data_IF_741344334334
#
_entry.id   IF_741344334334
#
_cell.length_a   1.000
_cell.length_b   1.000
_cell.length_c   1.000
_cell.angle_alpha   90.00
_cell.angle_beta   90.00
_cell.angle_gamma   90.00
#
_symmetry.space_group_name_H-M   'P 1'
#
loop_
_entity.id
_entity.type
_entity.pdbx_description
1 polymer ?
#
# COMPACT_ATOMS: atom_id res chain seq x y z
N UNK A 1 22.96 10.68 107.23
CA UNK A 1 22.73 11.35 106.08
C UNK A 1 23.41 10.54 105.00
N UNK A 2 22.56 10.09 103.72
CA UNK A 2 22.82 8.89 103.28
C UNK A 2 23.46 9.88 101.17
N UNK A 3 24.72 9.67 100.94
CA UNK A 3 24.71 10.40 99.65
C UNK A 3 23.76 9.33 98.60
N UNK A 4 23.02 9.94 97.60
CA UNK A 4 22.31 9.22 96.86
C UNK A 4 23.56 9.32 95.56
N UNK A 5 24.17 8.32 95.23
CA UNK A 5 24.58 8.76 93.82
C UNK A 5 23.91 8.50 92.74
N UNK A 6 23.19 9.54 91.95
CA UNK A 6 22.94 9.22 90.69
C UNK A 6 23.76 8.64 89.43
N UNK A 7 23.67 7.66 89.30
CA UNK A 7 24.69 7.24 87.91
C UNK A 7 23.76 7.84 86.67
N UNK A 8 23.97 8.20 86.34
CA UNK A 8 23.39 8.27 84.87
C UNK A 8 23.91 7.10 84.15
N UNK A 9 23.28 6.44 83.16
CA UNK A 9 23.51 5.43 82.41
C UNK A 9 23.98 5.73 81.12
N UNK A 10 25.17 5.36 81.14
CA UNK A 10 26.13 5.55 79.98
C UNK A 10 25.37 4.89 78.79
N UNK A 11 24.87 5.20 77.62
CA UNK A 11 24.08 4.65 76.51
C UNK A 11 25.47 3.90 75.61
N UNK A 12 25.80 2.90 75.93
CA UNK A 12 27.01 2.22 75.21
C UNK A 12 26.64 2.44 73.95
N UNK A 13 27.23 3.13 72.61
CA UNK A 13 27.33 3.20 71.39
C UNK A 13 27.48 1.75 70.89
N UNK A 14 27.07 0.70 70.33
CA UNK A 14 27.16 -0.30 70.04
C UNK A 14 28.02 0.13 68.70
N UNK A 15 29.46 -0.34 69.10
CA UNK A 15 30.86 0.00 68.20
C UNK A 15 29.97 -0.68 66.87
N UNK A 16 29.68 -0.31 65.68
CA UNK A 16 29.77 -0.71 64.07
C UNK A 16 30.53 -1.78 63.76
N UNK A 17 30.66 -2.58 62.97
CA UNK A 17 31.05 -3.55 62.31
C UNK A 17 32.47 -2.89 61.33
N UNK A 18 33.46 -2.74 61.40
CA UNK A 18 34.73 -2.03 60.24
C UNK A 18 33.79 -2.32 59.24
N UNK A 19 33.15 -3.94 58.78
CA UNK A 19 32.15 -4.07 57.38
C UNK A 19 31.03 -3.24 57.43
N UNK A 20 30.23 -2.61 58.16
CA UNK A 20 29.14 -1.99 57.79
C UNK A 20 29.92 -0.57 57.90
N UNK A 21 31.23 -0.33 58.24
CA UNK A 21 31.39 1.35 57.78
C UNK A 21 32.33 1.35 56.82
N UNK A 22 32.32 0.20 56.02
CA UNK A 22 32.94 0.65 54.73
C UNK A 22 31.72 0.07 53.70
N UNK A 23 30.85 -0.95 54.08
CA UNK A 23 29.79 -0.97 52.90
C UNK A 23 28.94 -0.61 53.00
N UNK A 24 28.13 0.49 53.82
CA UNK A 24 27.08 1.62 53.58
C UNK A 24 27.20 2.23 52.66
N UNK A 25 28.54 2.84 52.78
CA UNK A 25 28.99 4.62 51.97
C UNK A 25 29.09 3.57 50.47
N UNK A 26 30.13 2.46 50.78
CA UNK A 26 29.72 1.98 49.31
C UNK A 26 28.50 1.80 48.65
N UNK A 27 27.14 1.07 49.45
CA UNK A 27 26.08 1.23 48.81
C UNK A 27 25.34 2.37 48.41
N UNK A 28 25.65 3.32 49.21
CA UNK A 28 25.19 4.86 49.45
C UNK A 28 25.88 5.26 47.88
N UNK A 29 27.25 4.66 47.19
CA UNK A 29 27.34 5.82 46.22
C UNK A 29 27.35 5.32 45.05
N UNK A 30 26.62 3.63 45.39
CA UNK A 30 26.10 2.71 43.96
C UNK A 30 24.78 3.46 43.81
N UNK A 31 24.04 3.47 44.79
CA UNK A 31 22.67 4.46 45.01
C UNK A 31 22.96 5.80 44.34
N UNK A 32 23.45 6.47 44.39
CA UNK A 32 23.89 7.56 44.18
C UNK A 32 24.58 7.64 42.27
N UNK A 33 25.34 7.04 42.03
CA UNK A 33 25.55 6.47 41.13
C UNK A 33 24.29 6.31 40.04
N UNK A 34 23.59 4.84 40.32
CA UNK A 34 22.09 4.93 39.31
C UNK A 34 21.87 5.83 39.13
N UNK A 35 21.68 6.81 40.35
CA UNK A 35 20.66 7.57 40.71
C UNK A 35 20.73 8.82 39.60
N UNK A 36 22.10 8.77 39.76
CA UNK A 36 22.72 10.55 39.19
C UNK A 36 22.58 10.05 37.68
N UNK A 37 23.17 8.90 37.02
CA UNK A 37 22.70 8.39 35.65
C UNK A 37 21.60 8.55 35.25
N UNK A 38 20.26 8.12 36.01
CA UNK A 38 19.35 8.31 35.45
C UNK A 38 18.17 9.66 35.35
N UNK A 39 19.45 10.03 36.26
CA UNK A 39 19.14 11.68 35.66
C UNK A 39 19.54 12.49 35.08
N UNK A 40 20.91 12.15 34.43
CA UNK A 40 21.79 12.05 33.37
C UNK A 40 20.47 12.04 32.18
N UNK A 41 20.21 10.86 32.22
CA UNK A 41 19.51 9.96 30.88
C UNK A 41 18.67 10.88 30.70
N UNK A 42 17.61 11.34 31.74
CA UNK A 42 16.32 12.16 31.48
C UNK A 42 16.65 13.94 31.18
N UNK A 43 17.45 14.21 31.49
CA UNK A 43 18.14 15.58 31.59
C UNK A 43 18.60 15.54 29.94
N UNK A 44 19.76 14.91 29.68
CA UNK A 44 20.33 14.74 28.33
C UNK A 44 19.64 14.63 27.56
N UNK A 45 18.10 14.66 27.56
CA UNK A 45 17.45 14.03 26.18
C UNK A 45 17.74 12.88 25.30
N UNK A 46 18.73 12.24 26.20
CA UNK A 46 19.13 10.66 25.34
C UNK A 46 17.60 9.97 24.87
N UNK A 47 16.39 9.90 25.99
CA UNK A 47 15.51 9.10 25.48
C UNK A 47 14.39 9.89 24.99
N UNK A 48 14.75 11.23 24.29
CA UNK A 48 13.84 11.77 23.61
C UNK A 48 14.42 11.43 22.14
N UNK A 49 15.79 11.60 22.04
CA UNK A 49 16.64 11.00 20.60
C UNK A 49 16.34 9.74 20.43
N UNK A 50 16.11 8.53 21.26
CA UNK A 50 15.57 7.45 21.02
C UNK A 50 14.12 7.05 20.49
N UNK A 51 13.15 7.85 20.78
CA UNK A 51 11.83 7.90 20.70
C UNK A 51 12.33 8.90 19.07
N UNK A 52 12.71 9.71 18.97
CA UNK A 52 12.94 10.73 17.77
C UNK A 52 13.55 9.52 16.59
N UNK A 53 14.54 8.50 16.99
CA UNK A 53 14.95 7.52 15.89
C UNK A 53 14.26 6.50 15.70
N UNK A 54 13.34 5.77 16.79
CA UNK A 54 12.02 5.17 16.78
C UNK A 54 10.81 5.74 15.37
N UNK A 55 10.69 6.37 15.77
CA UNK A 55 9.46 7.01 14.83
C UNK A 55 10.61 7.75 13.43
N UNK A 56 11.33 7.97 13.42
CA UNK A 56 12.34 8.57 11.97
C UNK A 56 12.74 7.39 11.27
N UNK A 57 12.86 6.28 11.91
CA UNK A 57 12.91 4.76 11.09
C UNK A 57 11.54 4.28 10.81
N UNK A 58 10.23 4.31 11.34
CA UNK A 58 8.55 4.18 11.31
C UNK A 58 8.49 4.75 9.52
N UNK A 59 8.91 6.11 9.86
CA UNK A 59 8.74 7.31 8.63
C UNK A 59 9.37 7.27 7.34
N UNK A 60 10.76 6.88 7.68
CA UNK A 60 11.92 6.57 6.66
C UNK A 60 10.82 4.86 5.89
N UNK A 61 11.33 3.89 6.51
CA UNK A 61 10.84 3.04 5.62
C UNK A 61 9.02 3.14 4.98
N UNK A 62 8.48 3.76 5.71
CA UNK A 62 7.20 4.41 4.99
C UNK A 62 7.28 4.46 3.66
N UNK A 63 7.90 6.16 3.57
CA UNK A 63 9.15 6.70 2.60
C UNK A 63 9.42 5.76 1.30
N UNK A 64 10.29 5.27 2.18
CA UNK A 64 10.78 4.16 1.06
C UNK A 64 10.43 3.67 0.10
N UNK A 65 9.34 3.00 1.23
CA UNK A 65 8.35 2.04 0.20
C UNK A 65 6.79 2.61 -0.15
N UNK A 66 6.39 3.66 -0.25
CA UNK A 66 5.76 4.34 -1.26
C UNK A 66 6.47 5.11 -2.15
N UNK A 67 7.61 5.05 -2.27
CA UNK A 67 8.75 5.51 -3.17
C UNK A 67 8.89 3.86 -4.59
N UNK A 68 9.10 3.22 -3.62
CA UNK A 68 9.45 1.87 -4.56
C UNK A 68 7.67 1.44 -5.23
N UNK A 69 6.36 1.91 -4.62
CA UNK A 69 5.26 1.40 -5.19
C UNK A 69 5.06 2.62 -6.36
N UNK A 70 5.38 4.03 -5.92
CA UNK A 70 4.74 4.84 -6.98
C UNK A 70 5.99 4.85 -8.45
N UNK A 71 7.02 4.53 -8.18
CA UNK A 71 7.55 4.04 -9.33
C UNK A 71 7.39 3.21 -9.64
N UNK A 72 7.47 2.04 -9.54
CA UNK A 72 6.51 0.51 -10.02
C UNK A 72 5.34 0.71 -10.56
N UNK A 73 4.22 1.98 -10.12
CA UNK A 73 3.62 1.88 -10.69
C UNK A 73 3.31 3.40 -12.07
N UNK A 74 4.28 4.36 -11.95
CA UNK A 74 4.62 4.99 -12.83
C UNK A 74 4.99 4.45 -14.17
N UNK A 75 5.89 3.25 -13.58
CA UNK A 75 6.52 2.11 -14.65
C UNK A 75 5.24 1.71 -15.82
N UNK A 76 4.35 1.33 -14.96
CA UNK A 76 3.39 0.72 -15.75
C UNK A 76 2.76 1.66 -16.34
N UNK A 77 2.48 3.11 -16.54
CA UNK A 77 1.88 4.28 -17.03
C UNK A 77 2.68 4.36 -18.80
N UNK A 78 3.60 4.31 -18.45
CA UNK A 78 4.75 3.89 -19.94
C UNK A 78 4.43 3.24 -21.03
N UNK A 79 4.53 1.89 -20.00
CA UNK A 79 4.33 0.28 -20.78
C UNK A 79 2.93 0.80 -21.86
N UNK A 80 1.87 1.20 -21.11
CA UNK A 80 0.11 1.40 -21.74
C UNK A 80 0.36 2.47 -22.80
N UNK A 81 1.18 3.65 -22.65
CA UNK A 81 1.20 4.56 -23.69
C UNK A 81 2.04 4.55 -25.30
N UNK A 82 2.79 3.45 -24.37
CA UNK A 82 3.70 2.54 -25.84
C UNK A 82 2.96 1.64 -26.55
N UNK A 83 2.09 0.59 -25.36
CA UNK A 83 1.00 0.09 -26.25
C UNK A 83 -0.04 0.68 -26.97
N UNK A 84 -0.70 1.52 -26.66
CA UNK A 84 -2.00 2.67 -26.87
C UNK A 84 -1.02 3.10 -28.52
N UNK A 85 0.09 3.64 -28.52
CA UNK A 85 0.91 4.40 -29.64
C UNK A 85 0.74 2.82 -31.32
N UNK A 86 1.33 2.08 -30.25
CA UNK A 86 1.10 0.49 -31.37
C UNK A 86 0.13 0.34 -31.49
N UNK A 87 -0.86 0.13 -30.73
CA UNK A 87 -2.40 -0.36 -31.46
C UNK A 87 -3.38 1.16 -32.36
N UNK A 88 -2.55 1.92 -31.70
CA UNK A 88 -3.37 3.05 -33.11
C UNK A 88 -3.08 2.84 -34.05
N UNK A 89 -1.59 2.96 -34.60
CA UNK A 89 -1.14 2.36 -35.57
C UNK A 89 -1.30 0.94 -36.42
N UNK A 90 -1.71 -0.32 -35.73
CA UNK A 90 -2.38 -1.07 -35.95
C UNK A 90 -3.64 -1.03 -36.98
N UNK A 91 -4.26 -0.28 -35.87
CA UNK A 91 -5.80 0.36 -36.21
C UNK A 91 -5.78 0.66 -37.37
N UNK A 92 -4.84 2.21 -37.58
CA UNK A 92 -4.86 2.79 -38.90
C UNK A 92 -4.88 1.97 -40.60
N UNK A 93 -3.80 1.21 -39.87
CA UNK A 93 -3.06 0.74 -41.30
C UNK A 93 -4.25 -0.42 -41.75
N UNK A 94 -4.87 -1.07 -40.80
CA UNK A 94 -5.53 -1.93 -40.92
C UNK A 94 -6.92 -1.30 -41.92
N UNK A 95 -7.35 -0.10 -40.81
CA UNK A 95 -8.43 0.78 -41.45
C UNK A 95 -8.19 1.40 -43.05
N UNK A 96 -6.90 1.75 -43.48
CA UNK A 96 -6.35 2.15 -44.21
C UNK A 96 -6.69 1.01 -45.28
N UNK A 97 -5.94 -0.37 -45.85
CA UNK A 97 -5.75 -1.29 -46.05
C UNK A 97 -7.11 -1.92 -46.89
N UNK A 98 -8.33 -1.74 -45.86
CA UNK A 98 -9.14 -2.14 -45.94
C UNK A 98 -10.21 -1.11 -46.80
N UNK A 99 -9.83 0.36 -46.73
CA UNK A 99 -10.54 1.44 -47.44
C UNK A 99 -11.62 1.43 -46.31
N UNK A 100 -11.79 1.67 -44.89
CA UNK A 100 -12.34 2.07 -43.63
C UNK A 100 -12.51 3.12 -42.91
N UNK A 101 -13.16 3.67 -42.40
CA UNK A 101 -12.94 4.75 -41.68
C UNK A 101 -13.08 4.04 -40.33
N UNK A 102 -12.76 5.05 -39.02
CA UNK A 102 -13.46 4.37 -37.97
C UNK A 102 -14.41 4.77 -37.62
N UNK A 103 -15.20 5.75 -38.02
CA UNK A 103 -17.05 5.07 -37.69
C UNK A 103 -17.29 4.08 -38.56
N UNK A 104 -16.81 3.41 -39.67
CA UNK A 104 -17.09 2.32 -40.27
C UNK A 104 -16.77 1.17 -39.33
N UNK A 105 -15.82 1.32 -38.63
CA UNK A 105 -15.05 -0.10 -37.67
C UNK A 105 -16.08 0.37 -36.52
N UNK A 106 -16.43 1.26 -35.59
CA UNK A 106 -17.18 1.57 -34.62
C UNK A 106 -19.02 0.70 -35.07
N UNK A 107 -19.02 0.96 -36.24
CA UNK A 107 -20.68 0.60 -36.76
C UNK A 107 -20.42 -1.19 -37.02
N UNK A 108 -19.46 -1.64 -37.40
CA UNK A 108 -19.57 -3.16 -37.32
C UNK A 108 -18.43 -3.88 -36.52
N UNK A 109 -19.08 -4.54 -35.35
CA UNK A 109 -18.24 -5.17 -34.44
C UNK A 109 -17.43 -6.22 -34.98
N UNK A 110 -17.64 -6.79 -36.42
CA UNK A 110 -17.08 -7.71 -36.47
C UNK A 110 -15.37 -7.21 -37.15
N UNK A 111 -15.50 -6.00 -37.88
CA UNK A 111 -14.27 -5.14 -38.19
C UNK A 111 -13.19 -5.12 -36.44
N UNK A 112 -13.99 -4.84 -35.99
CA UNK A 112 -13.41 -4.46 -34.24
C UNK A 112 -12.80 -5.59 -33.51
N UNK A 113 -13.45 -6.85 -34.10
CA UNK A 113 -13.32 -8.29 -33.67
C UNK A 113 -12.03 -8.64 -34.56
N UNK A 114 -11.94 -8.34 -35.62
CA UNK A 114 -10.46 -8.63 -36.78
C UNK A 114 -9.45 -7.64 -36.20
N UNK A 115 -9.39 -6.46 -36.12
CA UNK A 115 -8.47 -5.63 -35.36
C UNK A 115 -8.03 -6.08 -34.12
N UNK A 116 -9.03 -6.34 -33.01
CA UNK A 116 -8.24 -7.09 -31.74
C UNK A 116 -8.06 -8.53 -31.73
N UNK A 117 -8.25 -9.54 -32.82
CA UNK A 117 -6.90 -10.44 -33.19
C UNK A 117 -6.00 -10.49 -33.78
N UNK A 118 -5.82 -9.30 -34.49
CA UNK A 118 -4.19 -8.86 -34.83
C UNK A 118 -3.07 -8.66 -33.71
N UNK A 119 -3.90 -8.01 -32.55
CA UNK A 119 -3.00 -7.20 -31.70
C UNK A 119 -3.00 -8.03 -30.75
N UNK A 120 -3.41 -9.80 -30.67
CA UNK A 120 -3.76 -10.43 -29.63
C UNK A 120 -2.50 -10.84 -29.21
N UNK A 121 -1.45 -11.09 -29.82
CA UNK A 121 -0.42 -11.63 -29.38
C UNK A 121 0.13 -10.51 -28.94
N UNK A 122 0.51 -8.93 -29.14
CA UNK A 122 1.00 -8.05 -28.45
C UNK A 122 0.26 -7.79 -27.24
N UNK A 123 -0.76 -8.13 -26.92
CA UNK A 123 -1.61 -7.86 -25.47
C UNK A 123 -0.79 -9.35 -24.74
N UNK A 124 -0.91 -10.20 -25.10
CA UNK A 124 -0.23 -11.43 -24.74
C UNK A 124 1.50 -11.13 -23.80
N UNK A 125 1.91 -10.33 -25.11
CA UNK A 125 3.15 -9.55 -24.43
C UNK A 125 3.42 -8.76 -23.57
N UNK A 126 2.43 -7.95 -23.63
CA UNK A 126 1.69 -7.12 -22.25
C UNK A 126 1.99 -7.35 -21.03
N UNK A 127 0.98 -8.41 -20.93
CA UNK A 127 0.65 -9.22 -19.70
C UNK A 127 2.19 -9.95 -19.12
N UNK A 128 3.37 -10.36 -19.82
CA UNK A 128 4.17 -11.23 -19.68
C UNK A 128 5.41 -9.95 -19.19
N UNK A 129 4.87 -9.05 -19.39
CA UNK A 129 5.69 -7.72 -17.91
C UNK A 129 5.28 -7.82 -17.01
N UNK A 130 6.56 -7.52 -15.95
CA UNK A 130 7.05 -7.79 -15.28
C UNK A 130 6.12 -6.59 -14.42
N UNK A 131 4.93 -7.30 -13.45
CA UNK A 131 3.82 -6.95 -12.55
C UNK A 131 2.57 -7.24 -13.16
N UNK A 132 2.27 -7.67 -14.49
CA UNK A 132 1.13 -7.08 -15.37
C UNK A 132 0.29 -8.41 -14.90
N UNK A 133 -0.79 -8.49 -14.27
CA UNK A 133 -1.93 -9.36 -14.26
C UNK A 133 -3.38 -9.27 -15.21
N UNK A 134 -3.05 -8.61 -15.73
CA UNK A 134 -4.90 -8.06 -16.97
C UNK A 134 -3.86 -7.43 -17.92
N UNK A 135 -4.35 -7.44 -19.29
CA UNK A 135 -4.30 -6.49 -20.32
C UNK A 135 -5.45 -6.73 -21.20
N UNK A 136 -5.81 -5.49 -21.50
CA UNK A 136 -6.91 -5.28 -22.45
C UNK A 136 -7.75 -4.09 -22.99
N UNK A 137 -7.98 -4.62 -23.88
CA UNK A 137 -8.57 -3.60 -25.24
C UNK A 137 -10.18 -3.39 -24.92
N UNK A 138 -10.68 -2.31 -25.00
CA UNK A 138 -12.06 -2.11 -25.09
C UNK A 138 -12.40 -1.29 -26.45
N UNK A 139 -13.74 -1.24 -27.36
CA UNK A 139 -13.52 -0.51 -28.62
C UNK A 139 -15.49 -0.27 -28.36
N UNK A 140 -15.13 1.55 -28.16
CA UNK A 140 -16.67 1.92 -27.92
C UNK A 140 -17.34 1.87 -29.66
N UNK A 141 -17.79 0.36 -30.00
CA UNK A 141 -18.71 0.36 -31.05
C UNK A 141 -20.03 0.97 -30.84
N UNK A 142 -20.48 1.03 -31.71
CA UNK A 142 -22.13 1.35 -31.72
C UNK A 142 -22.86 0.50 -32.05
N UNK A 143 -22.79 -0.43 -31.09
CA UNK A 143 -23.69 -1.55 -30.85
C UNK A 143 -25.22 -1.46 -30.01
N UNK A 144 -26.71 -1.43 -31.37
CA UNK A 144 -27.50 -1.15 -30.79
C UNK A 144 -27.99 -1.29 -29.23
N UNK A 145 -28.14 -0.41 -28.41
CA UNK A 145 -28.68 -0.42 -27.24
C UNK A 145 -29.88 -1.55 -26.89
N UNK A 146 -29.48 -2.80 -26.00
CA UNK A 146 -30.42 -3.72 -25.59
C UNK A 146 -31.36 -3.18 -25.15
N UNK A 147 -32.84 -3.91 -25.33
CA UNK A 147 -34.20 -2.93 -24.75
C UNK A 147 -33.78 -2.86 -23.07
N UNK A 148 -32.89 -3.35 -22.42
CA UNK A 148 -32.87 -3.24 -21.18
C UNK A 148 -31.92 -1.71 -20.70
N UNK A 149 -31.28 -1.23 -21.54
CA UNK A 149 -30.45 0.15 -21.61
C UNK A 149 -29.03 -0.45 -21.48
N UNK A 150 -28.78 -1.71 -21.72
CA UNK A 150 -27.34 -2.04 -21.46
C UNK A 150 -26.83 -1.98 -22.88
N UNK A 151 -24.81 -1.66 -22.94
CA UNK A 151 -24.49 -1.63 -23.90
C UNK A 151 -23.73 -2.64 -24.20
N UNK A 152 -23.43 -3.40 -25.45
CA UNK A 152 -22.26 -4.74 -25.54
C UNK A 152 -21.48 -4.00 -26.47
N UNK A 153 -20.07 -3.82 -25.55
CA UNK A 153 -19.00 -3.28 -26.41
C UNK A 153 -17.52 -4.77 -26.70
N UNK A 154 -16.90 -4.73 -27.92
CA UNK A 154 -16.07 -5.30 -28.42
C UNK A 154 -15.18 -5.11 -27.59
N UNK A 155 -14.88 -6.15 -26.90
CA UNK A 155 -13.06 -6.13 -26.26
C UNK A 155 -12.17 -6.99 -26.40
N UNK A 156 -11.16 -7.49 -25.84
CA UNK A 156 -10.18 -8.63 -25.62
C UNK A 156 -9.15 -7.84 -24.08
N UNK A 157 -9.88 -9.20 -23.34
CA UNK A 157 -9.53 -9.23 -21.68
C UNK A 157 -9.17 -10.47 -21.21
N UNK A 158 -7.64 -10.27 -21.31
CA UNK A 158 -6.79 -11.41 -20.99
C UNK A 158 -6.21 -11.57 -19.46
N UNK A 159 -5.67 -12.90 -18.42
CA UNK A 159 -5.47 -12.39 -17.69
C UNK A 159 -4.60 -13.46 -16.98
N UNK A 160 -3.50 -13.35 -16.22
CA UNK A 160 -2.62 -14.16 -15.66
C UNK A 160 -3.09 -13.70 -14.40
N UNK A 161 -3.38 -15.01 -13.76
CA UNK A 161 -3.48 -15.10 -12.38
C UNK A 161 -2.47 -15.52 -11.45
N UNK A 162 -1.14 -15.86 -12.04
CA UNK A 162 0.08 -16.30 -10.77
C UNK A 162 1.04 -15.89 -12.13
N UNK A 163 1.41 -14.68 -12.13
CA UNK A 163 3.33 -14.18 -13.09
C UNK A 163 3.80 -14.54 -12.43
N UNK A 164 3.98 -15.22 -11.16
CA UNK A 164 5.24 -15.50 -10.31
C UNK A 164 5.14 -17.02 -11.04
N UNK A 165 3.94 -17.98 -11.52
CA UNK A 165 4.51 -19.10 -12.06
C UNK A 165 4.82 -19.13 -13.62
N UNK A 166 6.53 -19.44 -13.84
CA UNK A 166 6.84 -19.56 -15.13
C UNK A 166 6.84 -20.80 -15.90
N UNK A 167 6.54 -21.88 -14.88
CA UNK A 167 6.46 -23.72 -15.04
C UNK A 167 5.55 -23.76 -16.02
N UNK A 168 4.52 -22.97 -16.86
CA UNK A 168 3.37 -23.18 -17.65
C UNK A 168 4.50 -22.97 -19.40
N UNK A 169 4.37 -24.16 -19.90
CA UNK A 169 4.33 -23.61 -21.42
C UNK A 169 3.19 -23.05 -22.27
N UNK A 170 3.73 -22.38 -23.17
CA UNK A 170 2.66 -21.71 -23.71
C UNK A 170 1.79 -20.37 -23.14
N UNK A 171 0.78 -20.14 -23.45
CA UNK A 171 -0.17 -19.21 -22.70
C UNK A 171 -1.37 -19.81 -22.14
N UNK A 172 -1.29 -21.64 -21.47
CA UNK A 172 -1.97 -21.76 -20.71
C UNK A 172 -2.23 -21.43 -19.34
N UNK A 173 -1.99 -20.55 -19.29
CA UNK A 173 -1.47 -19.94 -17.26
C UNK A 173 -2.31 -18.35 -17.82
N UNK A 174 -2.76 -17.87 -19.09
CA UNK A 174 -3.94 -16.49 -19.15
C UNK A 174 -4.83 -17.25 -19.49
N UNK A 175 -5.91 -16.71 -19.11
CA UNK A 175 -7.55 -16.69 -19.01
C UNK A 175 -8.46 -15.60 -19.96
N UNK A 176 -8.67 -16.09 -21.08
CA UNK A 176 -9.44 -14.88 -21.82
C UNK A 176 -10.98 -14.61 -20.57
N UNK A 177 -11.29 -13.43 -20.34
CA UNK A 177 -12.39 -13.07 -19.59
C UNK A 177 -13.40 -12.57 -20.74
N UNK A 178 -13.03 -11.56 -21.88
CA UNK A 178 -13.46 -10.93 -22.67
C UNK A 178 -12.69 -11.30 -23.90
N UNK A 179 -13.53 -11.52 -24.77
CA UNK A 179 -13.43 -11.34 -26.78
C UNK A 179 -13.87 -12.71 -27.14
N UNK A 180 -13.31 -12.38 -28.33
CA UNK A 180 -13.91 -13.90 -29.40
C UNK A 180 -13.12 -14.75 -28.98
N UNK A 181 -14.16 -16.26 -29.01
CA UNK A 181 -13.10 -17.87 -28.84
C UNK A 181 -12.28 -17.80 -29.32
N UNK A 182 -12.57 -17.79 -30.97
CA UNK A 182 -11.51 -17.95 -31.71
C UNK A 182 -9.94 -17.36 -31.71
N UNK A 183 -9.57 -15.99 -30.68
CA UNK A 183 -8.53 -15.66 -30.40
C UNK A 183 -8.36 -16.11 -29.62
N UNK A 184 -9.00 -16.65 -28.36
CA UNK A 184 -8.37 -17.65 -27.09
C UNK A 184 -7.89 -19.06 -27.82
N UNK A 185 -8.57 -19.82 -29.04
CA UNK A 185 -8.41 -20.90 -29.93
C UNK A 185 -6.75 -20.53 -30.67
N UNK A 186 -6.58 -19.47 -31.08
CA UNK A 186 -4.90 -18.79 -31.70
C UNK A 186 -4.09 -18.74 -30.93
N UNK A 187 -4.62 -18.08 -29.88
CA UNK A 187 -3.75 -17.77 -28.47
C UNK A 187 -2.91 -18.92 -28.01
N UNK A 188 -3.74 -19.85 -27.59
CA UNK A 188 -3.80 -21.28 -27.09
C UNK A 188 -4.19 -20.71 -25.16
N UNK A 189 -4.79 -19.77 -25.21
CA UNK A 189 -5.10 -19.54 -23.84
C UNK A 189 -6.88 -20.40 -23.64
N UNK A 190 -6.86 -20.16 -22.19
CA UNK A 190 -8.25 -21.26 -21.66
C UNK A 190 -9.12 -20.09 -21.28
N UNK A 191 -10.64 -20.16 -21.92
CA UNK A 191 -11.55 -18.99 -21.38
C UNK A 191 -11.97 -19.48 -19.72
N UNK A 192 -12.50 -18.15 -19.53
CA UNK A 192 -12.56 -18.02 -17.69
C UNK A 192 -13.88 -18.63 -17.70
N UNK A 193 -14.26 -19.05 -16.31
CA UNK A 193 -15.55 -19.23 -15.73
C UNK A 193 -16.81 -18.86 -16.54
N UNK A 194 -16.49 -17.39 -15.91
CA UNK A 194 -17.62 -16.65 -16.41
C UNK A 194 -17.19 -15.73 -17.76
N UNK A 195 -16.33 -15.88 -18.64
CA UNK A 195 -16.24 -15.34 -20.16
C UNK A 195 -17.23 -15.33 -20.45
N UNK A 196 -17.57 -13.61 -21.32
CA UNK A 196 -17.73 -13.12 -22.42
C UNK A 196 -17.58 -13.17 -23.65
N UNK A 197 -17.92 -13.09 -24.73
CA UNK A 197 -18.18 -12.83 -26.11
C UNK A 197 -17.50 -10.87 -25.96
N UNK A 198 -17.80 -10.55 -25.27
CA UNK A 198 -18.77 -8.59 -24.96
C UNK A 198 -18.82 -8.17 -23.56
N UNK A 199 -17.68 -6.64 -23.34
CA UNK A 199 -18.33 -6.38 -22.20
C UNK A 199 -19.58 -5.72 -22.27
N UNK A 200 -20.56 -5.86 -21.68
CA UNK A 200 -21.89 -5.99 -20.77
C UNK A 200 -21.97 -4.57 -20.00
N UNK A 201 -21.83 -3.71 -20.37
CA UNK A 201 -21.86 -2.31 -19.56
C UNK A 201 -23.51 -2.49 -19.25
N UNK A 202 -23.54 -2.28 -17.56
CA UNK A 202 -24.76 -1.84 -17.18
C UNK A 202 -24.30 -1.06 -16.13
N UNK A 203 -25.51 -0.35 -15.28
CA UNK A 203 -25.60 0.37 -14.39
C UNK A 203 -24.91 -0.09 -12.58
N UNK A 204 -25.00 -1.69 -12.71
CA UNK A 204 -24.57 -2.15 -11.73
C UNK A 204 -22.99 -2.61 -11.00
N UNK A 205 -21.84 -2.24 -12.26
CA UNK A 205 -20.91 -2.36 -12.07
C UNK A 205 -19.78 -1.28 -11.69
N UNK A 206 -18.78 -1.03 -11.50
CA UNK A 206 -18.22 0.15 -11.80
C UNK A 206 -17.27 -0.22 -12.63
N UNK A 207 -17.27 0.88 -13.55
CA UNK A 207 -16.62 0.91 -15.37
C UNK A 207 -15.80 1.79 -14.96
N UNK A 208 -15.26 2.53 -14.17
CA UNK A 208 -14.77 4.36 -14.22
C UNK A 208 -13.37 3.85 -14.76
N UNK A 209 -12.43 2.75 -14.93
CA UNK A 209 -11.43 2.17 -16.09
C UNK A 209 -11.94 2.83 -17.29
N UNK A 210 -12.92 2.37 -17.89
CA UNK A 210 -13.57 2.77 -19.02
C UNK A 210 -13.97 4.03 -19.09
N UNK A 211 -15.16 4.23 -18.52
CA UNK A 211 -15.96 5.90 -18.52
C UNK A 211 -14.62 6.99 -18.40
N UNK A 212 -13.90 7.40 -17.61
CA UNK A 212 -13.29 8.26 -17.22
C UNK A 212 -12.12 8.11 -18.16
N UNK A 213 -11.10 7.70 -18.92
CA UNK A 213 -10.07 8.34 -19.89
C UNK A 213 -11.54 8.70 -20.85
N UNK A 214 -12.30 8.14 -21.47
CA UNK A 214 -13.17 8.53 -22.43
C UNK A 214 -14.09 9.66 -22.02
N UNK A 215 -14.36 9.76 -21.27
CA UNK A 215 -14.44 11.32 -20.66
C UNK A 215 -13.64 12.81 -20.43
N UNK A 216 -12.06 12.53 -20.24
CA UNK A 216 -11.16 13.21 -20.07
C UNK A 216 -10.72 13.74 -21.36
N UNK A 217 -10.86 12.50 -22.30
CA UNK A 217 -10.11 13.24 -23.57
C UNK A 217 -11.62 14.55 -24.34
N UNK A 218 -12.70 13.23 -24.16
CA UNK A 218 -13.95 14.51 -25.00
C UNK A 218 -14.12 15.65 -24.07
N UNK A 219 -13.67 15.75 -22.57
CA UNK A 219 -13.80 17.16 -21.57
C UNK A 219 -12.44 17.80 -22.64
N UNK A 220 -11.46 17.33 -23.07
CA UNK A 220 -9.94 18.12 -23.04
C UNK A 220 -9.25 17.14 -24.14
N UNK A 221 -9.43 17.30 -25.25
CA UNK A 221 -9.30 16.67 -26.72
C UNK A 221 -7.71 17.13 -26.61
N UNK A 222 -7.21 18.55 -26.77
CA UNK A 222 -6.48 18.96 -26.81
C UNK A 222 -4.85 18.99 -26.33
N UNK A 223 -5.18 17.61 -25.25
CA UNK A 223 -4.34 17.28 -23.77
C UNK A 223 -3.87 16.10 -24.54
N UNK A 224 -2.50 16.02 -24.27
CA UNK A 224 -1.20 14.67 -24.35
C UNK A 224 -2.24 13.39 -23.73
N UNK A 225 -2.44 12.59 -24.60
CA UNK A 225 -2.88 11.28 -24.50
C UNK A 225 -2.36 10.63 -23.30
N UNK A 226 -1.35 10.95 -22.78
CA UNK A 226 -0.41 10.55 -21.94
C UNK A 226 -0.81 11.10 -19.77
N UNK A 227 -1.55 12.56 -19.98
CA UNK A 227 -1.98 12.97 -19.47
C UNK A 227 -3.31 12.53 -19.07
N UNK A 228 -3.86 11.54 -20.11
CA UNK A 228 -5.78 11.68 -19.84
C UNK A 228 -5.41 9.89 -19.16
N UNK A 229 -4.57 9.20 -18.63
CA UNK A 229 -4.52 8.34 -17.99
C UNK A 229 -5.23 7.93 -16.74
N UNK A 230 -6.15 7.08 -16.50
CA UNK A 230 -6.69 6.71 -15.17
C UNK A 230 -6.70 5.68 -14.52
N UNK A 231 -6.44 5.84 -13.16
CA UNK A 231 -5.84 4.96 -11.99
C UNK A 231 -7.42 4.13 -11.56
N UNK A 232 -7.47 3.34 -12.01
CA UNK A 232 -9.01 3.00 -11.11
C UNK A 232 -8.65 2.68 -9.74
N UNK A 233 -9.72 2.25 -9.03
CA UNK A 233 -9.58 1.47 -7.45
C UNK A 233 -10.11 0.13 -8.22
N UNK A 234 -9.61 -0.75 -7.03
CA UNK A 234 -9.73 -2.21 -7.06
C UNK A 234 -11.40 -2.40 -7.43
N UNK A 235 -11.21 -3.21 -8.58
CA UNK A 235 -12.77 -3.86 -9.02
C UNK A 235 -12.46 -5.07 -9.16
N UNK A 236 -13.56 -5.93 -9.87
CA UNK A 236 -13.63 -7.00 -10.63
C UNK A 236 -14.24 -6.89 -11.93
N UNK A 237 -14.07 -7.51 -13.10
CA UNK A 237 -14.96 -7.56 -14.14
C UNK A 237 -15.65 -8.76 -13.89
N UNK A 238 -14.65 -9.71 -14.23
CA UNK A 238 -15.59 -10.85 -13.51
C UNK A 238 -15.57 -11.52 -11.98
N UNK A 239 -16.44 -12.42 -11.23
CA UNK A 239 -16.81 -12.74 -10.49
C UNK A 239 -15.34 -14.07 -9.66
N UNK A 240 -15.01 -14.38 -10.93
CA UNK A 240 -13.93 -15.91 -10.41
C UNK A 240 -12.25 -14.78 -10.30
N UNK A 241 -12.38 -13.54 -10.93
CA UNK A 241 -11.06 -13.04 -10.89
C UNK A 241 -10.89 -12.22 -9.38
N UNK A 242 -9.65 -12.48 -9.06
CA UNK A 242 -9.37 -11.43 -7.54
C UNK A 242 -9.58 -9.74 -8.13
N UNK A 243 -9.92 -8.91 -7.53
CA UNK A 243 -9.67 -7.57 -7.29
C UNK A 243 -8.44 -7.05 -8.01
N UNK A 244 -8.96 -6.11 -9.26
CA UNK A 244 -7.35 -5.53 -9.53
C UNK A 244 -7.52 -3.99 -10.14
N UNK A 245 -6.42 -3.29 -9.48
CA UNK A 245 -6.33 -1.70 -9.78
C UNK A 245 -6.04 -1.86 -11.12
N UNK A 246 -6.45 -0.64 -12.30
CA UNK A 246 -6.38 -0.44 -13.56
C UNK A 246 -5.66 0.12 -14.19
N UNK A 247 -4.96 0.56 -14.97
CA UNK A 247 -4.55 1.90 -15.68
C UNK A 247 -4.95 1.60 -16.93
N UNK A 248 -5.66 3.16 -17.56
CA UNK A 248 -6.39 3.15 -19.01
C UNK A 248 -6.12 4.58 -19.23
N UNK A 249 -5.15 4.04 -20.76
CA UNK A 249 -5.72 5.22 -21.84
C UNK A 249 -6.84 5.27 -22.80
N UNK A 250 -7.36 6.77 -23.55
CA UNK A 250 -8.15 6.52 -24.29
C UNK A 250 -7.41 5.92 -26.08
N UNK A 251 -7.86 5.42 -26.25
CA UNK A 251 -7.24 5.58 -28.13
C UNK A 251 -8.07 6.60 -28.32
N UNK A 252 -7.41 7.02 -29.37
CA UNK A 252 -7.83 8.44 -30.34
C UNK A 252 -6.90 8.18 -31.45
N UNK A 253 -8.07 8.29 -32.39
CA UNK A 253 -7.66 8.51 -33.87
C UNK A 253 -7.35 9.29 -34.36
N UNK A 254 -5.77 9.14 -35.44
CA UNK A 254 -5.58 10.59 -36.56
C UNK A 254 -6.72 11.58 -36.59
N UNK A 255 -8.01 11.41 -36.63
CA UNK A 255 -9.05 12.23 -36.92
C UNK A 255 -9.10 12.99 -35.95
N UNK A 256 -8.87 12.17 -34.68
CA UNK A 256 -9.27 13.01 -33.20
C UNK A 256 -10.56 12.49 -32.57
N UNK A 257 -11.05 11.28 -33.40
CA UNK A 257 -11.94 10.40 -32.71
C UNK A 257 -12.04 9.39 -31.61
N UNK A 258 -12.65 9.39 -30.56
CA UNK A 258 -11.95 8.67 -29.33
C UNK A 258 -13.02 7.29 -29.61
N UNK A 259 -12.10 6.12 -29.83
CA UNK A 259 -12.93 5.20 -30.21
C UNK A 259 -12.68 3.72 -29.06
N UNK A 260 -12.12 3.85 -28.11
CA UNK A 260 -11.94 2.81 -27.05
C UNK A 260 -10.85 3.13 -25.92
N UNK A 261 -10.86 2.30 -25.11
CA UNK A 261 -9.43 2.41 -24.39
C UNK A 261 -8.63 0.72 -24.43
N UNK A 262 -7.18 0.91 -23.98
CA UNK A 262 -6.47 -0.10 -23.77
C UNK A 262 -5.62 0.21 -22.33
N UNK A 263 -5.79 -0.72 -21.67
CA UNK A 263 -5.40 -0.52 -20.44
C UNK A 263 -4.62 -1.98 -19.70
N UNK A 264 -4.45 -1.73 -18.62
CA UNK A 264 -3.48 -3.36 -17.76
C UNK A 264 -4.47 -3.21 -16.53
N UNK A 265 -3.84 -3.92 -15.65
CA UNK A 265 -5.03 -4.72 -14.71
C UNK A 265 -3.70 -5.76 -13.71
N UNK A 266 -3.79 -4.67 -11.98
CA UNK A 266 -2.51 -5.31 -11.44
C UNK A 266 -3.48 -6.12 -9.93
N UNK A 267 -3.58 -6.86 -9.72
CA UNK A 267 -4.07 -7.88 -8.99
C UNK A 267 -3.62 -7.72 -7.72
N UNK A 268 -4.33 -7.14 -6.64
CA UNK A 268 -4.36 -7.19 -4.89
C UNK A 268 -3.34 -7.79 -4.26
N UNK A 269 -2.87 -9.30 -4.98
CA UNK A 269 -2.07 -9.96 -4.10
C UNK A 269 -1.25 -9.77 -4.50
N UNK A 270 -0.70 -9.22 -6.21
CA UNK A 270 0.55 -9.25 -6.53
C UNK A 270 0.85 -7.50 -6.25
N UNK A 271 0.22 -6.43 -5.58
CA UNK A 271 0.41 -5.31 -5.18
C UNK A 271 0.66 -5.96 -3.57
N UNK A 272 0.38 -6.66 -3.24
CA UNK A 272 0.60 -7.08 -1.43
C UNK A 272 1.69 -7.97 -1.49
N UNK A 273 2.16 -9.09 -2.30
CA UNK A 273 3.56 -9.38 -2.47
C UNK A 273 4.89 -8.32 -2.30
N UNK A 274 4.59 -6.75 -3.04
CA UNK A 274 5.56 -6.24 -2.81
C UNK A 274 5.39 -5.18 -1.30
N UNK A 275 4.52 -5.18 -0.86
CA UNK A 275 4.65 -4.49 0.18
C UNK A 275 4.60 -5.74 1.40
N UNK A 276 5.37 -6.60 1.86
CA UNK A 276 5.47 -7.22 3.14
C UNK A 276 5.40 -6.54 4.50
N UNK A 277 4.87 -7.19 5.27
CA UNK A 277 4.31 -6.34 6.49
C UNK A 277 5.33 -6.71 7.24
N UNK A 278 6.84 -7.50 7.05
CA UNK A 278 7.73 -8.02 8.10
C UNK A 278 8.74 -6.87 7.56
N UNK A 279 8.70 -5.62 6.97
CA UNK A 279 9.66 -4.49 6.94
C UNK A 279 10.12 -4.42 8.35
N UNK A 280 9.36 -4.78 9.69
CA UNK A 280 8.99 -3.99 11.09
C UNK A 280 9.41 -5.56 11.48
N UNK A 281 10.45 -4.98 12.71
CA UNK A 281 10.60 -5.73 13.94
C UNK A 281 9.43 -7.28 14.36
N UNK A 282 8.87 -6.66 14.49
CA UNK A 282 7.11 -7.79 15.06
C UNK A 282 6.37 -7.78 13.98
N UNK A 283 5.61 -8.65 13.70
CA UNK A 283 4.67 -9.29 12.60
C UNK A 283 2.84 -8.71 13.35
N UNK A 284 3.58 -7.64 14.00
CA UNK A 284 2.53 -6.10 14.51
C UNK A 284 2.12 -5.15 13.13
N UNK A 285 2.82 -4.97 12.12
CA UNK A 285 3.08 -4.11 11.30
C UNK A 285 2.18 -4.40 10.33
N UNK A 286 1.24 -3.31 10.00
CA UNK A 286 0.73 -3.65 8.32
C UNK A 286 1.25 -2.27 7.21
N UNK A 287 0.89 -2.50 6.04
CA UNK A 287 1.18 -1.48 5.17
C UNK A 287 -0.46 -1.50 4.83
N UNK A 288 -1.01 -0.34 4.31
CA UNK A 288 -2.31 0.03 3.92
C UNK A 288 -2.08 1.15 2.53
N UNK A 289 -2.60 1.00 1.24
CA UNK A 289 -2.95 1.55 0.47
C UNK A 289 -4.12 2.17 0.18
N UNK A 290 -4.12 3.61 0.52
CA UNK A 290 -5.27 4.46 0.61
C UNK A 290 -5.87 5.55 -0.42
N UNK A 291 -7.03 5.76 -0.49
CA UNK A 291 -7.45 7.14 -1.14
C UNK A 291 -7.78 7.80 -0.55
N UNK A 292 -7.85 9.32 -1.29
CA UNK A 292 -8.88 10.40 -0.44
C UNK A 292 -9.38 11.06 -1.81
N UNK A 293 -10.16 10.54 -2.22
CA UNK A 293 -11.42 11.24 -3.61
C UNK A 293 -11.57 12.32 -3.39
N UNK A 294 -11.84 13.03 -2.01
CA UNK A 294 -12.64 13.96 -1.44
C UNK A 294 -11.71 15.21 -0.94
N UNK A 295 -10.52 14.80 -1.85
CA UNK A 295 -9.05 16.06 -1.24
C UNK A 295 -9.10 16.73 0.14
N UNK A 296 -9.68 15.82 1.08
CA UNK A 296 -9.80 16.35 2.58
C UNK A 296 -8.68 16.34 3.83
N UNK A 297 -7.83 15.46 2.86
CA UNK A 297 -6.90 14.65 3.74
C UNK A 297 -7.39 13.47 4.69
N UNK A 298 -8.34 12.81 4.31
CA UNK A 298 -9.10 11.86 4.43
C UNK A 298 -8.82 10.42 3.92
N UNK A 299 -7.85 9.77 4.06
CA UNK A 299 -7.96 8.42 3.36
C UNK A 299 -8.26 7.14 3.87
N UNK A 300 -9.12 6.31 3.09
CA UNK A 300 -9.65 5.28 2.86
C UNK A 300 -9.32 4.39 2.31
N UNK A 301 -8.96 3.09 3.04
CA UNK A 301 -8.12 1.87 2.82
C UNK A 301 -8.88 1.14 1.87
N UNK A 302 -8.03 0.91 0.52
CA UNK A 302 -8.08 0.24 -0.57
C UNK A 302 -7.68 -1.06 -0.48
N UNK A 303 -6.74 -1.16 -0.19
CA UNK A 303 -5.54 -2.28 0.13
C UNK A 303 -4.67 -2.60 1.73
N UNK A 304 -4.83 -3.47 2.06
CA UNK A 304 -3.99 -3.40 2.98
C UNK A 304 -3.58 -5.46 3.22
N UNK A 305 -1.81 -5.11 4.20
CA UNK A 305 -0.98 -6.23 4.00
C UNK A 305 -0.71 -6.40 5.67
N UNK A 306 -0.85 -7.53 5.90
CA UNK A 306 -0.44 -7.89 7.08
C UNK A 306 -1.65 -8.90 8.25
N UNK A 307 -0.98 -9.70 9.30
CA UNK A 307 -2.36 -10.62 9.58
C UNK A 307 -2.99 -10.02 10.71
N UNK A 308 -2.57 -8.75 11.32
CA UNK A 308 -3.61 -8.63 12.48
C UNK A 308 -4.15 -7.51 11.70
N UNK A 309 -3.59 -6.68 11.05
CA UNK A 309 -4.92 -5.46 10.66
C UNK A 309 -5.94 -5.93 9.55
N UNK A 310 -5.59 -6.98 8.88
CA UNK A 310 -6.98 -7.26 8.25
C UNK A 310 -8.30 -7.87 8.36
N UNK A 311 -7.92 -8.42 9.51
CA UNK A 311 -9.21 -8.58 10.89
C UNK A 311 -9.70 -6.77 11.34
N UNK A 312 -9.10 -5.78 11.21
CA UNK A 312 -9.27 -4.77 12.18
C UNK A 312 -9.24 -3.08 11.29
N UNK A 313 -8.67 -3.01 9.97
CA UNK A 313 -8.83 -2.37 9.32
C UNK A 313 -9.94 -2.59 7.97
N UNK A 314 -11.07 -1.80 8.11
CA UNK A 314 -12.10 -2.06 7.32
C UNK A 314 -12.26 -1.07 6.23
N UNK A 315 -12.96 -0.67 5.05
CA UNK A 315 -13.28 0.32 4.44
C UNK A 315 -14.14 1.58 5.30
N UNK A 316 -14.43 1.32 6.05
CA UNK A 316 -14.93 2.20 7.41
C UNK A 316 -13.85 3.18 7.73
N UNK A 317 -12.62 2.33 8.21
CA UNK A 317 -11.65 3.09 8.67
C UNK A 317 -10.53 4.22 7.84
N UNK A 318 -10.80 5.21 8.50
CA UNK A 318 -9.77 6.81 8.40
C UNK A 318 -8.91 7.00 8.27
N UNK A 319 -7.69 7.09 7.53
CA UNK A 319 -6.63 7.77 8.46
C UNK A 319 -6.77 9.53 7.57
N UNK A 320 -6.30 9.87 8.83
CA UNK A 320 -6.73 11.66 8.67
C UNK A 320 -5.03 12.12 8.85
N UNK A 321 -4.95 12.90 7.45
CA UNK A 321 -2.96 13.52 7.36
C UNK A 321 -3.38 14.71 8.19
N UNK A 322 -4.31 15.55 8.56
CA UNK A 322 -4.14 16.42 9.41
C UNK A 322 -4.62 16.64 10.96
N UNK A 323 -5.01 15.54 11.28
CA UNK A 323 -4.08 14.48 12.88
C UNK A 323 -3.13 15.12 13.42
N UNK A 324 -2.87 15.34 14.97
CA UNK A 324 -1.88 15.68 15.50
C UNK A 324 -0.64 14.67 15.22
N UNK A 325 0.48 15.06 15.12
CA UNK A 325 1.51 13.97 14.84
C UNK A 325 2.67 14.22 15.45
N UNK A 326 3.53 13.88 15.67
CA UNK A 326 4.60 14.26 15.89
C UNK A 326 5.86 13.54 15.02
N UNK A 327 6.65 14.08 14.93
CA UNK A 327 8.06 14.01 13.64
C UNK A 327 7.07 12.52 12.59
N UNK A 328 6.16 13.62 11.98
CA UNK A 328 5.09 12.33 10.93
C UNK A 328 4.94 11.06 11.40
N UNK A 329 4.86 10.71 12.59
CA UNK A 329 4.35 9.83 13.23
C UNK A 329 2.67 10.45 13.79
N UNK A 330 1.37 9.39 13.17
CA UNK A 330 0.10 9.53 13.65
C UNK A 330 -0.20 8.12 14.81
N UNK A 331 -1.13 8.98 15.92
CA UNK A 331 -1.50 8.15 16.56
C UNK A 331 -2.92 7.58 16.02
N UNK A 332 -3.29 6.48 15.61
CA UNK A 332 -4.45 5.66 14.88
C UNK A 332 -5.28 4.70 15.83
N UNK A 333 -6.60 5.29 15.94
CA UNK A 333 -7.69 4.09 16.65
C UNK A 333 -7.99 3.49 15.39
N UNK A 334 -7.49 2.07 15.24
CA UNK A 334 -8.17 0.93 14.60
C UNK A 334 -8.86 0.31 15.60
N UNK A 335 -9.78 -0.29 15.32
CA UNK A 335 -10.81 -1.04 15.74
C UNK A 335 -10.14 -2.23 16.77
N UNK A 336 -10.26 -2.80 18.32
CA UNK A 336 -9.52 -3.49 19.29
C UNK A 336 -8.41 -3.00 19.02
N UNK A 337 -7.68 -2.40 18.55
CA UNK A 337 -6.30 -1.36 19.45
C UNK A 337 -6.43 -0.37 20.22
N UNK A 338 -5.69 -0.18 21.26
CA UNK A 338 -5.80 1.28 22.06
C UNK A 338 -4.87 1.72 21.56
N UNK A 339 -4.19 1.93 20.75
CA UNK A 339 -3.21 2.93 19.61
C UNK A 339 -2.39 2.03 18.80
N UNK A 340 -2.00 2.49 17.40
CA UNK A 340 -1.34 2.44 16.68
C UNK A 340 -0.78 3.48 16.27
N UNK A 341 0.79 3.29 15.72
CA UNK A 341 1.30 4.22 15.24
C UNK A 341 1.72 3.88 14.01
N UNK A 342 2.05 5.55 13.21
CA UNK A 342 1.78 5.16 11.90
C UNK A 342 2.18 6.27 10.89
N UNK A 343 2.65 5.89 9.99
CA UNK A 343 3.29 7.01 9.03
C UNK A 343 2.02 7.17 7.57
N UNK A 344 2.17 7.85 7.12
CA UNK A 344 1.35 8.51 5.92
C UNK A 344 2.50 9.21 4.70
N UNK A 345 2.16 9.10 3.78
CA UNK A 345 3.47 8.86 2.67
C UNK A 345 2.28 9.03 1.26
N UNK A 346 1.98 10.10 0.48
CA UNK A 346 1.33 10.18 -0.42
C UNK A 346 2.06 9.54 -1.17
N UNK A 347 1.39 9.37 -2.70
CA UNK A 347 1.99 8.42 -3.79
C UNK A 347 1.67 9.41 -4.99
N UNK A 348 2.59 9.65 -5.88
CA UNK A 348 1.98 10.16 -7.01
C UNK A 348 1.51 9.86 -8.03
N UNK A 349 0.66 9.20 -8.38
CA UNK A 349 0.41 8.67 -9.50
C UNK A 349 0.05 9.44 -10.96
N UNK A 350 -0.01 10.59 -10.65
CA UNK A 350 -0.13 11.39 -11.88
C UNK A 350 0.62 12.98 -12.09
N UNK A 351 0.48 12.94 -13.38
CA UNK A 351 1.98 14.30 -13.91
C UNK A 351 0.51 15.68 -13.79
N UNK A 352 1.77 16.76 -13.69
CA UNK A 352 1.10 18.20 -13.50
C UNK A 352 -0.18 18.50 -14.58
N UNK A 353 -0.19 17.57 -15.84
CA UNK A 353 -1.48 17.73 -16.86
C UNK A 353 -2.66 16.87 -16.47
N UNK A 354 -2.50 16.21 -15.87
CA UNK A 354 -3.24 15.23 -15.57
C UNK A 354 -5.34 15.93 -14.99
N UNK A 355 -6.15 15.01 -15.65
CA UNK A 355 -7.37 15.68 -14.74
C UNK A 355 -7.64 15.51 -13.41
N UNK A 356 -7.09 14.34 -13.26
CA UNK A 356 -6.98 13.56 -11.55
C UNK A 356 -5.57 13.44 -10.69
N UNK A 357 -5.53 15.15 -11.11
CA UNK A 357 -4.32 15.81 -9.89
C UNK A 357 -5.02 15.64 -8.23
N UNK A 358 -6.68 15.86 -8.34
CA UNK A 358 -7.51 15.60 -7.20
C UNK A 358 -7.42 14.59 -6.33
N UNK A 359 -7.37 13.13 -7.35
CA UNK A 359 -7.27 12.31 -6.22
C UNK A 359 -6.07 11.37 -5.35
N UNK A 360 -5.68 12.08 -4.33
CA UNK A 360 -4.54 11.25 -3.59
C UNK A 360 -4.59 10.59 -3.06
N UNK A 361 -3.42 9.50 -4.08
CA UNK A 361 -3.39 8.34 -3.03
C UNK A 361 -1.92 8.02 -2.15
N UNK A 362 -2.28 7.41 -0.72
CA UNK A 362 -1.32 7.13 0.14
C UNK A 362 -0.65 5.93 0.26
N UNK A 363 0.60 5.34 0.89
CA UNK A 363 0.87 4.51 1.74
C UNK A 363 1.02 5.11 3.09
N UNK A 364 -0.29 4.01 3.79
CA UNK A 364 -0.10 4.23 5.15
C UNK A 364 0.88 3.09 5.77
N UNK A 365 1.65 3.23 6.91
CA UNK A 365 2.01 2.47 7.78
C UNK A 365 1.38 2.34 8.93
N UNK A 366 1.14 1.25 9.50
CA UNK A 366 0.38 1.03 10.91
C UNK A 366 0.89 0.14 11.97
N UNK A 367 1.73 0.18 12.91
CA UNK A 367 2.30 -0.57 13.83
C UNK A 367 1.89 -0.32 15.51
N UNK A 368 1.87 -1.47 16.28
CA UNK A 368 1.29 -1.28 17.61
C UNK A 368 2.41 -0.76 18.46
N UNK A 369 1.92 0.24 19.14
CA UNK A 369 3.09 1.36 19.76
C UNK A 369 3.78 0.61 20.87
N UNK A 370 3.82 -0.71 21.10
CA UNK A 370 5.10 -1.31 21.80
C UNK A 370 6.43 -1.60 20.62
N UNK A 371 5.85 -1.94 19.53
CA UNK A 371 6.79 -2.16 18.57
C UNK A 371 7.54 -1.44 18.00
N UNK A 372 7.35 -0.48 18.03
CA UNK A 372 7.47 1.19 17.29
C UNK A 372 8.63 1.13 18.59
N UNK A 373 8.45 1.79 20.11
CA UNK A 373 9.07 2.02 20.90
C UNK A 373 9.80 0.73 21.65
N UNK A 374 10.16 -0.41 20.82
CA UNK A 374 10.53 -1.44 21.20
C UNK A 374 12.22 -1.30 21.98
N UNK A 375 12.81 -0.49 21.62
CA UNK A 375 13.80 -0.39 21.36
C UNK A 375 13.92 0.70 23.13
N UNK A 376 13.13 1.80 22.29
CA UNK A 376 13.10 2.80 23.56
C UNK A 376 12.69 2.34 24.90
N UNK A 377 12.10 1.04 25.40
CA UNK A 377 10.77 0.16 26.18
C UNK A 377 12.19 -0.41 26.67
N UNK A 378 12.93 -1.09 25.94
CA UNK A 378 14.39 -1.80 26.48
C UNK A 378 15.00 -1.27 26.82
N UNK A 379 15.53 -0.06 26.60
CA UNK A 379 16.41 0.75 27.35
C UNK A 379 15.77 1.19 28.55
N UNK A 380 14.20 1.55 28.83
CA UNK A 380 14.18 1.87 30.37
C UNK A 380 13.43 0.39 31.34
N UNK A 381 13.49 -0.40 30.52
CA UNK A 381 13.34 -1.42 31.14
C UNK A 381 14.62 -1.99 32.06
N UNK A 382 15.57 -1.81 30.69
CA UNK A 382 17.40 -2.42 31.31
C UNK A 382 17.34 -1.12 33.05
N UNK A 383 16.94 -0.08 32.52
CA UNK A 383 17.27 0.81 33.68
C UNK A 383 16.52 0.54 34.97
N UNK A 384 14.99 0.47 35.20
CA UNK A 384 14.55 -0.37 35.85
C UNK A 384 14.96 -1.53 36.71
N UNK A 385 15.56 -2.61 36.08
CA UNK A 385 16.29 -3.53 36.30
C UNK A 385 17.44 -3.50 37.08
N UNK A 386 18.01 -2.06 36.61
CA UNK A 386 19.26 -2.07 37.51
C UNK A 386 19.62 -1.19 38.80
N UNK A 387 18.05 -0.34 38.55
CA UNK A 387 17.80 0.41 39.86
C UNK A 387 17.28 -0.92 41.34
N UNK A 388 16.49 -1.59 40.57
CA UNK A 388 15.87 -2.97 41.44
C UNK A 388 17.13 -3.94 41.94
N UNK A 389 17.56 -3.98 41.36
CA UNK A 389 19.32 -4.90 41.34
C UNK A 389 19.94 -4.28 42.70
N UNK A 390 20.15 -2.99 42.20
CA UNK A 390 21.31 -2.41 43.25
C UNK A 390 20.21 -1.88 44.54
N UNK A 391 19.17 -1.69 44.81
CA UNK A 391 17.81 -1.72 45.99
C UNK A 391 17.97 -2.87 46.76
N UNK A 392 17.74 -4.39 45.72
CA UNK A 392 18.11 -5.95 46.17
C UNK A 392 19.45 -5.92 46.86
N UNK A 393 20.61 -5.78 46.25
CA UNK A 393 21.81 -6.08 46.92
C UNK A 393 21.73 -5.12 48.19
N UNK A 394 21.37 -4.03 48.54
CA UNK A 394 21.34 -2.81 49.30
C UNK A 394 21.08 -3.69 50.98
N UNK A 395 19.82 -4.38 50.35
CA UNK A 395 18.96 -5.06 51.31
C UNK A 395 19.41 -6.10 51.91
N UNK A 396 19.91 -7.38 51.14
CA UNK A 396 20.98 -8.43 51.41
C UNK A 396 22.04 -7.90 52.08
N UNK A 397 22.67 -7.28 51.92
CA UNK A 397 24.00 -7.18 51.80
C UNK A 397 23.61 -6.20 53.79
N UNK A 398 22.33 -5.61 53.69
CA UNK A 398 21.88 -5.26 55.29
C UNK A 398 21.79 -5.99 56.00
N UNK A 399 21.12 -7.29 55.56
CA UNK A 399 20.94 -8.12 56.23
C UNK A 399 21.78 -9.62 56.70
N UNK A 400 23.01 -9.81 56.20
CA UNK A 400 24.06 -9.84 55.86
C UNK A 400 25.11 -9.87 57.32
N UNK A 401 24.42 -8.35 57.94
CA UNK A 401 24.94 -8.16 59.33
C UNK A 401 24.51 -7.54 60.23
N UNK A 402 23.16 -8.18 60.23
CA UNK A 402 22.41 -7.91 61.54
C UNK A 402 22.08 -9.55 62.29
#
# INVERSE_FOLDING_TARGET
>A
MKNKNIGLPIKKLKERSLLSKVMIPMLLLGILEVTAFGIIMLTSGELEYIKRFSYNLLTEKTCNRASYIENMLNQKTSLVYNASVDFNQLTEDYLAEHKLTTEDMLNDKNVCRKILNEYSEELVSLIRMDMVNDAFIILDNHDSDSSDGSRSLAGLYLRDTDIYDNSTIGNKDIYMEMGSSSIAKALGTALDSEWSPDLILNDKNDFSFYTMPMKAYLNAPNKPIYDLGYWSGFSKISFSAGKSMKYTLPLVSSDGEVYGVIGIGLLEKTILKNIPANDFYNETACYIIANDLSSDGKYIPVIHSGPIYNRLVTDRTVFDENAENEYNVYKFKISGLDYSLGSIKRITLYNSGSPYLDQHWALISAADKSSVMNIYNAIINVFIISIFDTIVCCIEIGRAHV
#
